data_IF_288428767007
#
_entry.id   IF_288428767007
#
_cell.length_a   1.000
_cell.length_b   1.000
_cell.length_c   1.000
_cell.angle_alpha   90.00
_cell.angle_beta   90.00
_cell.angle_gamma   90.00
#
_symmetry.space_group_name_H-M   'P 1'
#
loop_
_entity.id
_entity.type
_entity.pdbx_description
1 polymer ?
#
# COMPACT_ATOMS: atom_id res chain seq x y z
N UNK A 1 -4.44 10.45 -23.30
CA UNK A 1 -4.58 9.76 -22.30
C UNK A 1 -3.98 9.41 -21.33
N UNK A 2 -3.90 10.10 -20.17
CA UNK A 2 -3.37 10.03 -18.71
C UNK A 2 -3.36 8.76 -17.65
N UNK A 3 -2.46 7.93 -18.05
CA UNK A 3 -2.51 6.78 -17.44
C UNK A 3 -1.87 7.04 -16.15
N UNK A 4 -2.24 7.10 -15.33
CA UNK A 4 -1.76 7.91 -13.96
C UNK A 4 -1.55 6.61 -13.19
N UNK A 5 -0.68 5.72 -13.77
CA UNK A 5 0.11 4.59 -12.57
C UNK A 5 0.29 4.90 -11.58
N UNK A 6 -0.28 4.11 -10.65
CA UNK A 6 0.15 4.26 -9.35
C UNK A 6 1.77 4.50 -8.87
N UNK A 7 1.95 4.73 -7.89
CA UNK A 7 3.62 4.93 -7.09
C UNK A 7 3.15 4.09 -6.23
N UNK A 8 4.11 3.17 -5.68
CA UNK A 8 4.33 2.99 -4.42
C UNK A 8 4.54 4.24 -3.19
N UNK A 9 3.94 4.01 -2.25
CA UNK A 9 3.80 4.83 -1.23
C UNK A 9 5.31 4.65 -0.35
N UNK A 10 5.85 3.77 -0.59
CA UNK A 10 7.04 3.68 0.41
C UNK A 10 8.59 3.79 -0.61
N UNK A 11 8.81 3.09 -1.66
CA UNK A 11 9.62 3.77 -2.27
C UNK A 11 10.28 4.14 -3.41
N UNK A 12 8.71 4.72 -4.18
CA UNK A 12 8.14 5.88 -5.17
C UNK A 12 8.37 5.54 -6.43
N UNK A 13 8.95 4.42 -6.85
CA UNK A 13 8.62 3.50 -7.96
C UNK A 13 7.57 3.02 -8.28
N UNK A 14 6.93 2.76 -9.49
CA UNK A 14 5.69 2.44 -10.58
C UNK A 14 5.50 1.61 -10.13
N UNK A 15 4.67 0.94 -9.22
CA UNK A 15 3.04 -0.01 -9.49
C UNK A 15 3.22 -1.02 -10.15
N UNK A 16 3.43 -2.17 -11.07
CA UNK A 16 3.78 -2.60 -12.14
C UNK A 16 2.46 -3.99 -11.74
N UNK A 17 2.88 -4.36 -10.54
CA UNK A 17 1.68 -5.47 -10.51
C UNK A 17 0.36 -4.91 -9.08
N UNK A 18 -0.54 -5.03 -9.16
CA UNK A 18 -1.73 -4.04 -8.55
C UNK A 18 -2.00 -5.48 -7.79
N UNK A 19 -1.93 -5.38 -6.47
CA UNK A 19 -2.44 -6.29 -4.93
C UNK A 19 -2.01 -6.32 -4.01
N UNK A 20 -0.74 -5.20 -3.55
CA UNK A 20 -0.30 -4.74 -2.27
C UNK A 20 -1.11 -3.76 -1.86
N UNK A 21 -1.47 -3.77 -1.59
CA UNK A 21 -2.66 -2.61 -0.45
C UNK A 21 -2.76 -2.35 0.76
N UNK A 22 -2.51 -1.66 1.45
CA UNK A 22 -2.63 -1.27 2.93
C UNK A 22 -3.84 0.02 2.71
N UNK A 23 -4.81 -0.04 4.00
CA UNK A 23 -5.86 0.98 4.74
C UNK A 23 -5.33 1.43 5.84
N UNK A 24 -4.96 2.31 5.65
CA UNK A 24 -4.92 3.22 6.91
C UNK A 24 -5.33 4.32 7.34
N UNK A 25 -5.09 5.07 8.58
CA UNK A 25 -6.18 6.03 9.54
C UNK A 25 -5.89 7.47 8.06
N UNK A 26 -4.66 7.71 7.53
CA UNK A 26 -4.46 8.63 6.14
C UNK A 26 -4.94 8.02 4.93
N UNK A 27 -5.70 6.77 4.92
CA UNK A 27 -6.51 6.30 3.52
C UNK A 27 -5.05 5.37 2.72
N UNK A 28 -5.97 4.70 1.95
CA UNK A 28 -5.47 3.29 1.37
C UNK A 28 -4.33 3.47 0.67
N UNK A 29 -2.81 3.11 1.05
CA UNK A 29 -1.90 2.74 0.27
C UNK A 29 -1.58 1.84 -0.58
N UNK A 30 -0.55 2.14 -1.76
CA UNK A 30 -0.38 0.78 -2.50
C UNK A 30 1.00 0.68 -2.99
N UNK A 31 1.21 -0.54 -2.93
CA UNK A 31 3.18 -0.82 -3.33
C UNK A 31 3.60 -1.64 -3.92
N UNK A 32 4.88 -1.42 -4.29
CA UNK A 32 4.70 -2.50 -5.82
C UNK A 32 5.01 -3.67 -5.76
N UNK A 33 5.21 -3.90 -4.06
CA UNK A 33 5.80 -5.66 -3.57
C UNK A 33 5.52 -5.68 -2.26
N UNK A 34 5.30 -6.87 -2.20
CA UNK A 34 4.83 -7.55 -0.58
C UNK A 34 6.21 -7.09 0.41
N UNK A 35 7.31 -6.82 0.14
CA UNK A 35 8.43 -6.32 0.65
C UNK A 35 7.74 -4.62 1.08
N UNK A 36 7.66 -3.94 0.24
CA UNK A 36 7.23 -2.57 0.62
C UNK A 36 6.03 -2.65 1.64
N UNK A 37 4.70 -3.29 1.40
CA UNK A 37 3.51 -3.48 2.15
C UNK A 37 3.84 -3.74 3.69
N UNK A 38 5.02 -4.94 3.60
CA UNK A 38 5.52 -5.37 4.64
C UNK A 38 6.50 -4.71 5.80
N UNK A 39 7.10 -3.44 5.21
CA UNK A 39 8.10 -2.63 5.99
C UNK A 39 7.13 -1.46 6.07
N UNK A 40 6.60 -1.34 5.64
CA UNK A 40 5.67 0.35 5.28
C UNK A 40 4.35 -0.38 6.93
N UNK A 41 4.20 -1.46 7.00
CA UNK A 41 3.23 -2.19 8.21
C UNK A 41 4.03 -1.81 9.29
N UNK A 42 4.93 -2.75 9.65
CA UNK A 42 6.02 -2.20 10.88
C UNK A 42 6.79 -1.30 11.10
N UNK A 43 7.27 0.09 10.29
CA UNK A 43 7.21 1.21 10.43
C UNK A 43 5.55 1.96 10.91
N UNK A 44 4.37 1.95 10.75
CA UNK A 44 3.36 2.43 10.72
C UNK A 44 2.62 1.61 11.39
N UNK A 45 2.44 0.56 12.39
CA UNK A 45 1.73 -0.20 12.69
C UNK A 45 0.57 0.27 13.90
N UNK A 46 1.01 1.02 14.32
CA UNK A 46 0.05 2.24 14.28
C UNK A 46 -1.21 2.76 13.87
N UNK A 47 -1.02 3.08 12.37
CA UNK A 47 -1.25 3.41 11.45
C UNK A 47 -2.75 2.84 10.70
N UNK A 48 -1.88 1.34 10.60
CA UNK A 48 -2.91 0.67 10.15
C UNK A 48 -4.02 0.61 10.83
N UNK A 49 -4.99 0.25 9.47
CA UNK A 49 -6.68 -0.59 9.95
C UNK A 49 -6.62 -1.46 9.99
N UNK A 50 -7.26 -2.27 10.90
CA UNK A 50 -7.35 -3.70 10.91
C UNK A 50 -8.28 -4.14 9.32
N UNK A 51 -7.50 -4.82 8.72
CA UNK A 51 -7.74 -5.32 7.33
C UNK A 51 -9.27 -5.95 7.84
N UNK A 52 -10.85 -5.61 7.13
CA UNK A 52 -11.77 -5.90 7.77
C UNK A 52 -11.74 -7.21 6.42
N UNK A 53 -11.27 -8.25 7.10
CA UNK A 53 -11.72 -9.83 6.54
C UNK A 53 -13.06 -9.96 6.67
N UNK A 54 -13.74 -8.92 6.03
CA UNK A 54 -15.48 -9.98 5.49
C UNK A 54 -15.34 -11.11 4.79
N UNK A 55 -15.31 -12.03 5.71
CA UNK A 55 -15.64 -13.66 5.76
C UNK A 55 -16.40 -14.25 4.16
#
# INVERSE_FOLDING_TARGET
MTDTKKVCDLCGLTVETPGFTLVTKEGDKAFCCEGCKGIYQLLNEDQLLPESDED
#
